data_IF_280317572697
#
_entry.id   IF_280317572697
#
_cell.length_a   1.000
_cell.length_b   1.000
_cell.length_c   1.000
_cell.angle_alpha   90.00
_cell.angle_beta   90.00
_cell.angle_gamma   90.00
#
_symmetry.space_group_name_H-M   'P 1'
#
loop_
_entity.id
_entity.type
_entity.pdbx_description
1 polymer ?
#
# COMPACT_ATOMS: atom_id res chain seq x y z
N UNK A 1 -19.64 -26.89 -1.58
CA UNK A 1 -19.46 -26.38 -2.73
C UNK A 1 -18.05 -26.01 -2.35
N UNK A 2 -16.63 -26.26 -2.76
CA UNK A 2 -15.84 -25.83 -1.96
C UNK A 2 -15.33 -24.12 -2.54
N UNK A 3 -14.45 -23.40 -1.64
CA UNK A 3 -14.34 -22.38 -2.01
C UNK A 3 -12.98 -21.57 -2.11
N UNK A 4 -12.23 -22.12 -2.53
CA UNK A 4 -10.64 -21.69 -2.74
C UNK A 4 -10.41 -20.59 -1.94
N UNK A 5 -10.72 -19.39 -3.12
CA UNK A 5 -10.70 -17.82 -3.53
C UNK A 5 -11.58 -17.44 -1.78
N UNK A 6 -12.48 -17.99 -1.26
CA UNK A 6 -12.48 -17.55 0.27
C UNK A 6 -11.58 -18.19 1.21
N UNK A 7 -11.17 -19.39 0.97
CA UNK A 7 -10.15 -19.89 1.55
C UNK A 7 -8.91 -18.98 2.00
N UNK A 8 -8.35 -18.66 0.47
CA UNK A 8 -7.53 -17.73 -0.11
C UNK A 8 -7.71 -15.88 0.83
N UNK A 9 -8.87 -15.77 0.65
CA UNK A 9 -8.99 -14.36 2.14
C UNK A 9 -8.99 -14.52 3.71
N UNK A 10 -8.94 -15.99 3.84
CA UNK A 10 -8.78 -15.50 5.55
C UNK A 10 -7.21 -15.73 5.75
N UNK A 11 -7.37 -14.57 6.30
CA UNK A 11 -5.91 -14.51 6.83
C UNK A 11 -5.16 -13.41 6.07
N UNK A 12 -5.57 -13.14 4.94
CA UNK A 12 -5.30 -12.25 3.83
C UNK A 12 -4.93 -10.64 4.60
N UNK A 13 -3.89 -10.12 3.79
CA UNK A 13 -3.60 -8.77 4.01
C UNK A 13 -4.01 -8.02 2.69
N UNK A 14 -4.46 -6.62 2.42
CA UNK A 14 -4.58 -6.51 1.54
C UNK A 14 -3.50 -4.73 1.57
N UNK A 15 -2.70 -5.15 0.64
CA UNK A 15 -1.60 -4.43 0.83
C UNK A 15 -1.70 -2.86 0.37
N UNK A 16 -2.91 -2.81 -0.18
CA UNK A 16 -3.16 -1.07 -0.98
C UNK A 16 -4.75 -1.08 -1.08
N UNK A 17 -5.28 -0.54 -0.19
CA UNK A 17 -6.59 -0.04 -0.06
C UNK A 17 -6.86 1.28 0.16
N UNK A 18 -7.60 2.14 -0.78
CA UNK A 18 -8.36 2.96 -0.56
C UNK A 18 -9.71 3.51 -0.29
N UNK A 19 -10.23 4.37 0.66
CA UNK A 19 -11.41 4.55 1.41
C UNK A 19 -11.70 6.07 1.76
N UNK A 20 -12.75 6.81 1.95
CA UNK A 20 -13.06 7.66 2.46
C UNK A 20 -12.00 7.69 4.09
N UNK A 21 -12.03 8.95 4.35
CA UNK A 21 -12.33 10.17 3.85
C UNK A 21 -10.93 10.56 2.33
N UNK A 22 -11.47 11.03 1.54
CA UNK A 22 -10.54 11.32 0.51
C UNK A 22 -10.56 12.98 -0.58
N UNK A 23 -9.68 13.14 -1.01
CA UNK A 23 -10.42 13.97 -2.22
C UNK A 23 -11.02 13.39 -3.47
N UNK A 24 -10.99 12.13 -3.33
CA UNK A 24 -11.82 11.54 -4.32
C UNK A 24 -12.55 10.84 -4.11
N UNK A 25 -13.87 10.41 -4.88
CA UNK A 25 -15.20 9.85 -4.20
C UNK A 25 -14.68 8.66 -3.95
N UNK A 26 -15.00 7.95 -2.61
CA UNK A 26 -14.84 6.27 -2.50
C UNK A 26 -16.05 5.93 -2.11
N UNK A 27 -15.92 4.15 -2.59
CA UNK A 27 -17.31 3.62 -2.47
C UNK A 27 -17.73 3.40 -1.25
N UNK A 28 -16.78 2.73 -0.48
CA UNK A 28 -16.80 3.03 1.22
C UNK A 28 -15.68 3.81 1.62
N UNK A 29 -16.11 4.17 3.72
CA UNK A 29 -15.15 4.28 3.76
C UNK A 29 -14.29 3.52 4.49
N UNK A 30 -13.43 3.63 5.99
CA UNK A 30 -12.57 2.57 6.51
C UNK A 30 -13.32 2.01 7.59
N UNK A 31 -14.59 2.55 8.56
CA UNK A 31 -15.01 1.21 9.00
C UNK A 31 -15.69 0.56 8.22
N UNK A 32 -16.40 0.84 7.53
CA UNK A 32 -17.31 -0.22 6.08
C UNK A 32 -16.24 -1.61 5.68
N UNK A 33 -14.43 -1.20 5.41
CA UNK A 33 -13.76 -1.83 4.61
C UNK A 33 -13.35 -2.56 6.23
N UNK A 34 -13.54 -2.09 7.31
CA UNK A 34 -12.98 -3.22 8.46
C UNK A 34 -13.95 -4.31 8.23
N UNK A 35 -15.32 -3.96 8.41
CA UNK A 35 -16.70 -4.56 8.69
C UNK A 35 -16.42 -5.90 7.46
N UNK A 36 -16.15 -5.33 6.09
CA UNK A 36 -15.95 -6.55 5.01
C UNK A 36 -15.31 -6.96 5.53
N UNK A 37 -13.78 -6.81 5.55
CA UNK A 37 -12.57 -7.23 5.80
C UNK A 37 -12.56 -8.44 6.99
N UNK A 38 -13.41 -8.25 7.96
CA UNK A 38 -14.03 -9.12 9.23
C UNK A 38 -14.39 -9.72 8.72
N UNK A 39 -15.94 -9.86 7.68
CA UNK A 39 -16.92 -10.65 7.19
C UNK A 39 -16.09 -11.56 5.77
N UNK A 40 -15.09 -11.18 5.49
CA UNK A 40 -14.31 -12.30 5.09
C UNK A 40 -13.38 -13.08 5.69
N UNK A 41 -12.94 -12.76 6.81
CA UNK A 41 -11.71 -13.08 7.50
C UNK A 41 -10.25 -12.80 7.58
N UNK A 42 -10.23 -11.97 6.40
CA UNK A 42 -8.91 -11.18 6.22
C UNK A 42 -7.99 -10.94 7.79
N UNK A 43 -6.74 -10.79 7.59
CA UNK A 43 -6.10 -10.30 8.62
C UNK A 43 -6.46 -9.12 8.56
N UNK A 44 -6.17 -7.87 7.60
CA UNK A 44 -5.96 -7.03 7.83
C UNK A 44 -6.14 -6.18 6.11
N UNK A 45 -5.28 -4.98 6.68
CA UNK A 45 -5.19 -3.68 4.98
C UNK A 45 -3.96 -2.90 5.19
N UNK A 46 -3.90 -2.55 4.29
CA UNK A 46 -3.22 -1.03 4.18
C UNK A 46 -3.61 0.00 4.01
N UNK A 47 -4.24 1.08 5.00
CA UNK A 47 -4.66 2.38 4.19
C UNK A 47 -3.67 3.33 3.66
N UNK A 48 -3.79 3.57 2.24
CA UNK A 48 -3.24 4.50 1.56
C UNK A 48 -4.07 5.19 0.97
N UNK A 49 -3.70 6.95 1.22
CA UNK A 49 -4.38 8.18 0.62
C UNK A 49 -3.13 8.94 0.04
N UNK A 50 -3.52 9.51 -0.80
CA UNK A 50 -2.68 10.71 -2.10
C UNK A 50 -2.17 11.46 -1.01
N UNK A 51 -3.64 12.25 -0.39
CA UNK A 51 -3.45 13.23 0.68
C UNK A 51 -3.35 13.97 1.68
N UNK A 52 -3.27 12.34 2.29
CA UNK A 52 -2.78 12.59 3.55
C UNK A 52 -2.12 11.46 4.31
N UNK A 53 -1.33 11.05 5.69
CA UNK A 53 -1.39 10.27 6.66
C UNK A 53 -2.19 9.70 6.80
N UNK A 54 -2.21 8.08 6.84
CA UNK A 54 -3.64 7.30 7.18
C UNK A 54 -3.16 6.69 8.75
N UNK A 55 -2.11 7.14 9.30
CA UNK A 55 -1.94 6.45 10.48
C UNK A 55 -3.08 6.89 11.65
N UNK A 56 -3.38 8.03 11.80
CA UNK A 56 -4.41 8.61 12.81
C UNK A 56 -5.94 7.64 12.45
N UNK A 57 -6.08 7.27 11.62
CA UNK A 57 -7.35 6.66 10.55
C UNK A 57 -7.28 5.07 10.86
N UNK A 58 -5.98 4.65 10.73
CA UNK A 58 -6.00 3.17 11.18
C UNK A 58 -5.62 2.83 12.58
N UNK A 59 -4.93 4.40 13.77
CA UNK A 59 -5.05 3.67 15.08
C UNK A 59 -6.66 3.81 15.65
N UNK A 60 -7.77 4.67 14.98
CA UNK A 60 -8.90 4.56 15.47
C UNK A 60 -10.01 3.60 14.67
N UNK A 61 -9.22 2.49 13.69
CA UNK A 61 -9.88 1.49 12.87
C UNK A 61 -9.63 0.37 14.18
N UNK A 62 -8.70 0.42 14.12
CA UNK A 62 -7.86 -0.85 14.90
C UNK A 62 -8.64 -0.87 16.81
N UNK A 63 -8.82 0.61 17.12
CA UNK A 63 -9.69 0.36 18.48
C UNK A 63 -11.14 0.07 18.33
N UNK A 64 -11.53 0.26 17.13
CA UNK A 64 -13.38 -0.06 16.76
C UNK A 64 -13.53 -1.40 15.90
N UNK A 65 -12.58 -2.04 15.59
CA UNK A 65 -13.07 -3.51 14.84
C UNK A 65 -11.86 -3.95 15.33
N UNK A 66 -11.40 -4.57 16.95
CA UNK A 66 -10.43 -5.51 17.36
C UNK A 66 -10.44 -6.55 16.21
N UNK A 67 -10.98 -6.79 15.71
CA UNK A 67 -10.75 -8.59 14.34
C UNK A 67 -9.84 -8.16 13.30
N UNK A 68 -9.85 -7.42 13.07
CA UNK A 68 -8.81 -6.85 11.62
C UNK A 68 -7.90 -6.11 12.15
N UNK A 69 -7.01 -5.79 11.28
CA UNK A 69 -5.15 -4.93 11.38
C UNK A 69 -5.85 -4.09 10.11
N UNK A 70 -5.79 -2.72 11.12
CA UNK A 70 -5.21 -1.74 9.58
C UNK A 70 -3.80 -0.98 10.10
N UNK A 71 -3.29 -0.90 8.96
CA UNK A 71 -1.92 -0.44 8.96
C UNK A 71 -1.94 0.76 8.32
N UNK A 72 -1.45 1.87 8.76
CA UNK A 72 -1.00 3.20 8.17
C UNK A 72 0.23 3.17 7.79
N UNK A 73 -0.39 4.11 6.71
CA UNK A 73 0.79 5.25 5.88
C UNK A 73 1.01 6.37 5.59
N UNK A 74 1.77 6.69 4.59
CA UNK A 74 2.06 7.86 3.96
C UNK A 74 2.37 8.33 2.49
N UNK A 75 1.92 8.69 1.45
CA UNK A 75 2.21 9.26 -0.21
C UNK A 75 3.03 10.18 0.30
N UNK A 76 4.11 10.55 0.01
CA UNK A 76 5.12 11.91 -0.52
C UNK A 76 4.86 12.71 -1.23
N UNK A 77 3.15 12.87 -1.75
CA UNK A 77 2.71 13.61 -2.59
C UNK A 77 2.72 15.54 -2.15
N UNK A 78 2.85 15.97 -2.94
CA UNK A 78 2.52 17.38 -2.14
C UNK A 78 2.00 18.08 -1.78
N UNK A 79 0.50 17.22 -1.92
CA UNK A 79 -0.57 18.02 -0.46
C UNK A 79 0.18 17.43 0.69
N UNK A 80 0.86 16.44 1.23
CA UNK A 80 2.46 16.70 2.59
C UNK A 80 3.17 16.70 2.41
N UNK A 81 3.76 18.03 1.54
CA UNK A 81 4.71 18.15 1.34
C UNK A 81 5.89 18.04 0.86
N UNK A 82 5.78 16.85 -0.33
CA UNK A 82 6.22 16.16 -1.24
C UNK A 82 7.59 15.63 -0.63
N UNK A 83 8.60 15.54 -1.00
CA UNK A 83 9.67 14.00 -0.30
C UNK A 83 10.44 15.12 0.60
N UNK A 84 9.50 15.34 1.72
CA UNK A 84 9.72 15.74 2.89
C UNK A 84 9.99 14.67 3.96
N UNK A 85 11.26 14.71 4.39
CA UNK A 85 12.26 13.41 5.67
C UNK A 85 11.27 13.69 7.05
N UNK A 86 10.87 15.09 7.40
CA UNK A 86 9.91 15.26 8.54
C UNK A 86 8.70 14.75 8.48
N UNK A 87 8.12 14.62 7.44
CA UNK A 87 7.00 13.54 7.03
C UNK A 87 6.79 12.33 6.99
N UNK A 88 8.24 11.87 6.50
CA UNK A 88 7.92 10.52 6.12
C UNK A 88 8.24 9.91 8.23
N UNK A 89 9.25 10.61 8.92
CA UNK A 89 9.65 10.34 10.09
C UNK A 89 8.55 10.16 11.33
N UNK A 90 7.86 11.35 10.64
CA UNK A 90 6.84 11.82 11.74
C UNK A 90 5.42 10.50 11.56
N UNK A 91 5.14 10.23 10.14
CA UNK A 91 4.34 9.14 9.79
C UNK A 91 4.86 7.77 10.46
N UNK A 92 5.97 7.37 10.41
CA UNK A 92 6.25 6.12 11.28
C UNK A 92 6.75 6.03 12.49
N UNK A 93 6.65 7.51 13.43
CA UNK A 93 6.57 7.43 14.23
C UNK A 93 5.10 7.13 15.03
N UNK A 94 4.20 7.81 14.30
CA UNK A 94 2.45 7.72 14.14
C UNK A 94 2.60 6.25 14.08
N UNK A 95 3.25 5.05 13.72
CA UNK A 95 2.46 3.86 13.48
C UNK A 95 2.47 3.32 11.50
N UNK A 96 3.32 4.14 10.86
CA UNK A 96 3.22 4.49 9.58
C UNK A 96 4.06 2.41 9.07
N UNK A 97 3.35 1.12 8.48
CA UNK A 97 4.06 0.65 8.12
C UNK A 97 4.46 0.69 6.65
N UNK A 98 4.18 1.62 5.43
CA UNK A 98 4.42 1.67 4.19
C UNK A 98 4.91 3.27 4.49
N UNK A 99 5.81 3.90 3.73
CA UNK A 99 5.73 5.25 3.06
C UNK A 99 6.03 5.04 1.73
N UNK A 100 5.10 5.76 1.17
CA UNK A 100 4.99 5.55 -0.76
C UNK A 100 6.13 7.16 -0.99
N UNK A 101 6.88 6.43 -2.26
CA UNK A 101 6.81 7.85 -2.93
C UNK A 101 5.89 8.29 -3.62
N UNK A 102 5.99 9.69 -4.30
CA UNK A 102 5.40 10.28 -4.98
C UNK A 102 4.28 9.29 -5.73
N UNK A 103 3.14 9.64 -5.52
CA UNK A 103 2.29 8.78 -6.80
C UNK A 103 1.37 9.86 -7.89
N UNK A 104 0.32 10.32 -7.36
CA UNK A 104 -0.28 10.90 -8.46
C UNK A 104 0.38 12.30 -8.72
N UNK A 105 1.28 12.92 -7.98
CA UNK A 105 2.12 13.82 -7.74
C UNK A 105 3.76 13.68 -8.42
N UNK A 106 3.87 12.32 -8.68
CA UNK A 106 4.95 12.55 -9.10
C UNK A 106 5.53 13.15 -10.72
N UNK A 107 6.09 13.54 -11.14
CA UNK A 107 7.07 13.39 -12.41
C UNK A 107 6.38 12.77 -13.89
N UNK A 108 6.49 11.28 -13.10
CA UNK A 108 6.55 10.44 -14.34
C UNK A 108 4.77 10.65 -14.52
N UNK A 109 4.12 10.56 -13.58
CA UNK A 109 2.25 10.50 -13.55
C UNK A 109 2.14 11.52 -14.48
N UNK A 110 2.54 12.59 -14.19
CA UNK A 110 2.36 13.61 -15.09
C UNK A 110 2.16 13.90 -16.30
N UNK A 111 3.98 13.09 -16.50
CA UNK A 111 3.95 13.00 -18.24
C UNK A 111 3.27 11.52 -18.91
N UNK A 112 2.87 10.60 -18.25
CA UNK A 112 2.30 9.76 -18.33
C UNK A 112 0.70 9.82 -18.90
N UNK A 113 0.05 10.96 -17.97
CA UNK A 113 -1.20 10.88 -18.34
C UNK A 113 -1.23 12.39 -19.26
N UNK A 114 -0.74 12.99 -19.70
CA UNK A 114 -0.20 13.94 -20.23
C UNK A 114 -1.20 15.42 -19.40
N UNK A 115 -0.84 15.03 -18.26
CA UNK A 115 -1.73 15.95 -17.14
C UNK A 115 -0.33 17.00 -16.40
N UNK A 116 -0.57 17.91 -16.62
CA UNK A 116 0.75 18.84 -15.74
C UNK A 116 0.38 18.84 -14.41
N UNK A 117 -0.64 18.42 -13.91
CA UNK A 117 -1.29 18.80 -12.66
C UNK A 117 -1.99 17.14 -12.57
N UNK A 118 -2.17 17.05 -10.85
CA UNK A 118 -3.58 15.97 -10.61
C UNK A 118 -4.64 15.86 -10.98
N UNK A 119 -5.05 15.05 -11.50
CA UNK A 119 -6.36 15.03 -12.08
C UNK A 119 -7.78 15.73 -11.20
N UNK A 120 -8.16 16.71 -11.40
CA UNK A 120 -8.66 17.38 -10.05
C UNK A 120 -10.55 16.51 -10.17
N UNK A 121 -10.57 15.72 -9.44
CA UNK A 121 -11.53 15.56 -9.74
C UNK A 121 -12.86 16.15 -8.28
N UNK A 122 -12.41 17.32 -8.59
CA UNK A 122 -13.12 18.55 -7.64
C UNK A 122 -13.37 19.05 -8.56
N UNK A 123 -15.36 19.50 -8.56
CA UNK A 123 -15.37 21.15 -9.00
C UNK A 123 -14.98 22.04 -8.61
N UNK A 124 -14.40 22.87 -9.65
CA UNK A 124 -13.97 24.23 -9.68
C UNK A 124 -12.64 24.37 -8.71
N UNK A 125 -11.65 23.19 -8.55
CA UNK A 125 -10.61 23.83 -8.23
C UNK A 125 -9.64 24.38 -8.77
N UNK A 126 -8.76 25.71 -8.37
CA UNK A 126 -7.81 26.24 -9.33
C UNK A 126 -6.64 24.86 -8.89
N UNK A 127 -6.18 24.77 -10.25
CA UNK A 127 -4.75 24.23 -10.42
C UNK A 127 -3.27 24.73 -9.81
N UNK A 128 -3.12 24.03 -8.93
CA UNK A 128 -1.86 24.98 -8.23
C UNK A 128 -1.09 23.96 -9.16
N UNK A 129 -0.01 25.31 -9.70
CA UNK A 129 1.19 24.60 -10.81
C UNK A 129 2.38 23.98 -10.06
N UNK A 130 2.98 23.41 -11.00
CA UNK A 130 3.97 22.40 -10.26
C UNK A 130 4.66 21.06 -11.40
N UNK A 131 5.65 21.40 -11.44
CA UNK A 131 6.42 20.31 -12.66
C UNK A 131 6.32 18.84 -12.50
N UNK A 132 5.28 18.30 -11.27
CA UNK A 132 5.82 16.66 -10.87
C UNK A 132 6.94 16.78 -9.80
N UNK A 133 6.92 15.58 -8.87
CA UNK A 133 8.12 15.22 -7.73
C UNK A 133 8.78 14.39 -8.66
N UNK A 134 9.83 14.62 -8.60
CA UNK A 134 10.80 13.35 -8.81
C UNK A 134 11.78 13.26 -7.52
N UNK A 135 12.15 12.25 -7.73
CA UNK A 135 13.54 11.80 -6.52
C UNK A 135 14.89 12.44 -7.33
N UNK A 136 15.19 12.61 -8.58
CA UNK A 136 16.15 13.10 -8.88
C UNK A 136 16.67 14.49 -8.88
N UNK A 137 17.66 14.94 -8.56
CA UNK A 137 18.16 16.48 -8.92
C UNK A 137 18.07 17.11 -10.46
N UNK A 138 18.22 18.18 -10.55
CA UNK A 138 18.48 18.99 -11.78
C UNK A 138 18.87 18.06 -13.18
N UNK A 139 19.94 16.97 -12.80
CA UNK A 139 20.89 16.50 -14.21
C UNK A 139 19.83 15.04 -14.53
N UNK A 140 18.83 14.56 -13.62
CA UNK A 140 18.02 13.58 -13.65
C UNK A 140 18.28 12.56 -13.83
N UNK A 141 19.87 12.42 -13.09
CA UNK A 141 20.07 11.04 -12.71
C UNK A 141 20.40 10.69 -10.47
N UNK A 142 20.66 11.65 -10.60
CA UNK A 142 21.35 11.51 -8.96
C UNK A 142 19.72 12.19 -8.29
N UNK A 143 20.08 11.05 -7.16
CA UNK A 143 18.98 11.33 -6.27
C UNK A 143 19.12 12.50 -5.01
N UNK A 144 18.15 13.04 -5.00
CA UNK A 144 18.07 14.50 -4.09
C UNK A 144 18.45 14.27 -2.95
N UNK A 145 18.96 14.88 -2.23
CA UNK A 145 19.25 14.50 -0.69
C UNK A 145 18.06 14.12 0.31
N UNK A 146 17.11 14.83 0.14
CA UNK A 146 15.44 14.37 0.71
C UNK A 146 15.06 12.67 0.46
N UNK A 147 15.15 12.49 -0.80
CA UNK A 147 15.41 11.07 -1.18
C UNK A 147 16.26 9.99 -0.13
N UNK A 148 17.34 10.44 -0.21
CA UNK A 148 18.58 9.67 0.61
C UNK A 148 18.10 9.68 1.88
N UNK A 149 17.96 10.24 2.38
CA UNK A 149 17.44 10.58 3.76
C UNK A 149 16.05 9.96 3.89
N UNK A 150 14.87 9.89 3.36
CA UNK A 150 13.92 9.18 3.53
C UNK A 150 14.32 7.73 3.39
N UNK A 151 15.20 7.52 2.68
CA UNK A 151 15.75 5.82 2.76
C UNK A 151 16.34 5.45 4.01
N UNK A 152 17.45 6.18 4.89
CA UNK A 152 17.93 6.27 5.97
C UNK A 152 16.90 6.23 7.02
N UNK A 153 15.87 7.31 6.88
CA UNK A 153 15.26 7.06 8.23
C UNK A 153 14.25 5.69 7.85
N UNK A 154 13.74 5.43 6.70
CA UNK A 154 12.80 4.24 6.83
C UNK A 154 14.23 2.79 7.08
N UNK A 155 15.12 2.71 6.65
CA UNK A 155 16.24 1.77 7.22
C UNK A 155 15.93 1.44 8.54
N UNK A 156 16.23 2.86 9.19
CA UNK A 156 16.47 2.73 10.52
C UNK A 156 15.34 2.35 11.52
N UNK A 157 14.32 2.50 11.12
CA UNK A 157 12.88 1.82 11.29
C UNK A 157 12.50 0.62 10.57
N UNK A 158 13.31 -0.16 9.83
CA UNK A 158 12.39 -1.22 9.07
C UNK A 158 11.15 -1.53 8.91
N UNK A 159 10.66 -0.12 8.37
CA UNK A 159 8.92 0.21 7.65
C UNK A 159 9.41 0.07 5.89
N UNK A 160 8.05 -0.35 5.53
CA UNK A 160 8.39 -0.60 3.62
C UNK A 160 8.54 0.71 3.48
N UNK A 161 9.47 0.49 2.18
CA UNK A 161 9.82 1.89 0.96
C UNK A 161 8.80 1.49 -0.15
N UNK A 162 7.74 2.21 -0.89
CA UNK A 162 7.20 1.77 -1.66
C UNK A 162 7.51 3.33 -2.87
N UNK A 163 7.85 2.56 -3.88
CA UNK A 163 8.11 3.42 -5.39
C UNK A 163 7.10 4.24 -5.99
N UNK A 164 5.68 4.19 -5.47
CA UNK A 164 4.54 4.91 -5.83
C UNK A 164 4.46 4.89 -7.20
N UNK A 165 4.51 5.92 -8.05
CA UNK A 165 4.29 6.26 -9.58
C UNK A 165 5.89 6.37 -10.06
N UNK A 166 6.65 6.21 -9.61
CA UNK A 166 8.42 6.66 -9.78
C UNK A 166 8.18 5.65 -11.72
N UNK A 167 9.14 6.58 -12.61
CA UNK A 167 9.80 5.85 -13.72
C UNK A 167 10.49 4.88 -13.43
N UNK A 168 10.98 4.08 -14.39
CA UNK A 168 11.56 2.44 -14.22
C UNK A 168 13.15 3.33 -14.04
N UNK A 169 13.34 4.63 -14.46
CA UNK A 169 15.32 4.74 -14.12
C UNK A 169 15.02 5.63 -12.71
N UNK A 170 14.13 6.04 -12.50
CA UNK A 170 14.27 6.52 -10.94
C UNK A 170 14.08 5.10 -9.61
N UNK A 171 13.37 4.01 -10.10
CA UNK A 171 13.06 3.06 -9.27
C UNK A 171 14.38 2.03 -9.20
N UNK A 172 15.17 2.26 -10.18
CA UNK A 172 16.55 1.48 -10.21
C UNK A 172 17.61 2.43 -9.79
N UNK A 173 17.45 3.81 -9.61
CA UNK A 173 18.53 4.66 -9.10
C UNK A 173 17.66 4.61 -7.15
N UNK A 174 16.71 4.56 -6.66
CA UNK A 174 16.11 4.32 -5.48
C UNK A 174 16.85 3.05 -4.85
N UNK A 175 16.27 2.33 -5.85
CA UNK A 175 16.56 1.10 -5.20
C UNK A 175 17.76 0.81 -4.51
N UNK A 176 19.38 1.32 -5.33
CA UNK A 176 19.98 0.87 -5.36
C UNK A 176 20.72 2.02 -3.83
N UNK A 177 20.02 2.59 -3.72
CA UNK A 177 20.21 3.81 -2.89
C UNK A 177 19.65 3.41 -1.13
N UNK A 178 18.40 2.81 -1.63
CA UNK A 178 17.65 1.92 -0.43
C UNK A 178 18.92 0.91 -0.14
N UNK A 179 18.96 -0.18 -1.06
CA UNK A 179 20.06 -1.19 -0.35
C UNK A 179 21.54 -0.77 0.29
N UNK A 180 21.78 0.63 -0.10
CA UNK A 180 23.45 1.17 0.82
C UNK A 180 22.65 1.59 1.93
N UNK A 181 21.66 2.11 2.28
CA UNK A 181 21.07 2.71 3.26
C UNK A 181 20.78 1.42 4.04
N UNK A 182 20.45 0.46 3.82
CA UNK A 182 19.67 -0.82 4.69
C UNK A 182 18.20 -0.94 4.74
N UNK A 183 17.63 -0.38 3.72
CA UNK A 183 16.54 -0.79 3.47
C UNK A 183 15.54 -2.65 3.24
N UNK A 184 15.58 -3.32 4.35
CA UNK A 184 15.30 -4.46 3.92
C UNK A 184 13.66 -5.09 3.06
N UNK A 185 12.88 -3.26 2.88
CA UNK A 185 11.25 -3.58 2.84
C UNK A 185 11.05 -2.92 1.44
N UNK A 186 11.55 -3.27 0.06
CA UNK A 186 11.69 -2.48 -0.74
C UNK A 186 9.97 -2.85 -1.71
N UNK A 187 9.39 -2.26 -1.61
CA UNK A 187 8.27 -2.64 -2.56
C UNK A 187 8.48 -1.90 -4.01
N UNK A 188 7.72 -2.31 -5.66
CA UNK A 188 7.48 -1.73 -6.70
C UNK A 188 5.86 -1.59 -6.50
N UNK A 189 5.20 -0.56 -6.42
CA UNK A 189 4.28 -0.53 -6.41
C UNK A 189 3.53 -0.16 -7.86
N UNK A 190 2.43 -1.12 -8.34
CA UNK A 190 1.96 -1.55 -9.58
C UNK A 190 2.30 -2.12 -10.64
N UNK A 191 3.12 -2.98 -10.18
CA UNK A 191 4.39 -3.45 -11.42
C UNK A 191 3.63 -3.98 -12.05
N UNK A 192 2.34 -4.44 -12.33
CA UNK A 192 1.16 -4.94 -13.30
C UNK A 192 0.29 -3.81 -13.82
N UNK A 193 0.56 -2.40 -13.66
CA UNK A 193 -0.19 -1.65 -13.80
C UNK A 193 0.38 -0.57 -15.14
N UNK A 194 -0.21 -0.07 -16.27
CA UNK A 194 0.42 0.36 -17.59
C UNK A 194 1.45 1.70 -17.19
N UNK A 195 1.02 2.07 -16.30
CA UNK A 195 1.97 3.50 -15.52
C UNK A 195 3.11 3.08 -15.64
N UNK A 196 3.36 1.77 -14.71
CA UNK A 196 4.75 1.07 -14.90
C UNK A 196 5.10 -0.30 -16.01
N UNK A 197 3.90 -1.17 -15.84
CA UNK A 197 4.28 -2.07 -16.47
C UNK A 197 5.31 -2.70 -16.65
N UNK A 198 5.86 -3.32 -15.68
CA UNK A 198 7.30 -4.12 -16.14
C UNK A 198 7.58 -5.34 -16.75
N UNK A 199 8.19 -5.44 -17.63
CA UNK A 199 8.40 -6.51 -17.97
C UNK A 199 8.51 -7.50 -17.10
N UNK A 200 8.66 -9.37 -17.26
CA UNK A 200 9.03 -9.89 -16.51
C UNK A 200 10.33 -9.75 -16.16
N UNK A 201 11.36 -9.75 -17.01
CA UNK A 201 12.69 -9.92 -16.67
C UNK A 201 13.50 -8.60 -16.26
N UNK A 202 12.47 -7.38 -16.13
CA UNK A 202 12.91 -6.27 -15.38
C UNK A 202 12.42 -6.72 -13.69
N UNK A 203 11.28 -7.62 -13.70
CA UNK A 203 10.76 -7.44 -12.48
C UNK A 203 11.53 -8.90 -11.71
N UNK A 204 12.70 -9.86 -12.74
CA UNK A 204 13.62 -10.33 -12.33
C UNK A 204 14.51 -9.90 -11.40
N UNK A 205 14.60 -8.83 -12.05
CA UNK A 205 15.97 -8.00 -11.78
C UNK A 205 15.97 -7.21 -10.61
N UNK A 206 14.68 -6.26 -10.53
CA UNK A 206 14.71 -5.58 -9.30
C UNK A 206 14.58 -7.04 -7.80
N UNK A 207 13.85 -7.79 -8.18
CA UNK A 207 13.42 -8.69 -7.22
C UNK A 207 14.82 -9.32 -6.78
N UNK A 208 16.12 -9.90 -7.56
CA UNK A 208 17.26 -10.19 -7.46
C UNK A 208 18.28 -9.11 -6.66
N UNK A 209 17.37 -7.78 -6.47
CA UNK A 209 18.10 -6.96 -5.77
C UNK A 209 17.03 -6.63 -4.37
N UNK A 210 15.91 -7.57 -4.17
CA UNK A 210 15.52 -7.78 -2.87
C UNK A 210 14.04 -6.96 -2.93
N UNK A 211 13.79 -6.72 -3.96
CA UNK A 211 12.65 -6.63 -4.26
C UNK A 211 11.48 -6.84 -4.07
N UNK A 212 10.10 -6.50 -3.45
CA UNK A 212 9.02 -6.73 -3.88
C UNK A 212 8.01 -6.35 -4.69
N UNK A 213 7.69 -7.27 -5.61
CA UNK A 213 6.27 -6.55 -6.61
C UNK A 213 5.04 -6.38 -6.59
N UNK A 214 4.45 -5.70 -6.28
CA UNK A 214 2.93 -5.22 -5.79
C UNK A 214 2.11 -5.22 -7.49
N UNK A 215 1.27 -6.71 -7.11
CA UNK A 215 0.54 -6.47 -8.08
C UNK A 215 -1.00 -5.80 -7.54
N UNK A 216 -1.95 -5.31 -8.77
CA UNK A 216 -3.15 -4.72 -8.14
C UNK A 216 -4.68 -5.18 -8.85
N UNK A 217 -5.19 -5.65 -7.85
CA UNK A 217 -6.21 -6.43 -8.69
C UNK A 217 -7.52 -5.43 -9.51
N UNK A 218 -6.90 -3.86 -8.65
CA UNK A 218 -8.15 -2.97 -9.87
C UNK A 218 -7.77 -2.85 -10.99
N UNK A 219 -6.62 -2.85 -11.90
CA UNK A 219 -6.23 -3.43 -13.30
C UNK A 219 -7.18 -4.59 -13.84
N UNK A 220 -7.78 -5.54 -13.40
CA UNK A 220 -8.03 -6.77 -13.69
C UNK A 220 -9.50 -6.88 -13.08
N UNK A 221 -10.37 -5.91 -12.59
CA UNK A 221 -11.59 -6.00 -11.96
C UNK A 221 -12.44 -4.78 -12.01
N UNK A 222 -11.72 -3.48 -11.73
CA UNK A 222 -12.47 -2.24 -11.83
C UNK A 222 -12.61 -1.76 -13.60
N UNK A 223 -14.12 -1.58 -13.29
CA UNK A 223 -14.81 -1.20 -14.46
C UNK A 223 -14.39 0.30 -15.04
N UNK A 224 -13.75 1.28 -14.38
CA UNK A 224 -13.08 2.53 -14.63
C UNK A 224 -11.55 2.25 -14.78
N UNK A 225 -10.82 1.15 -14.55
CA UNK A 225 -9.48 1.20 -14.38
C UNK A 225 -8.96 -0.23 -15.41
N UNK A 226 -10.26 -0.60 -15.44
CA UNK A 226 -9.95 -2.47 -16.29
C UNK A 226 -8.83 -2.08 -17.52
N UNK A 227 -7.51 -2.52 -17.68
CA UNK A 227 -6.38 -2.63 -18.58
C UNK A 227 -5.55 -3.62 -18.64
N UNK A 228 -6.05 -4.53 -17.93
CA UNK A 228 -5.15 -6.40 -17.60
C UNK A 228 -6.34 -7.45 -17.63
N UNK A 229 -5.51 -8.10 -18.78
CA UNK A 229 -6.42 -9.55 -18.73
C UNK A 229 -5.77 -10.59 -17.47
N UNK A 230 -6.77 -11.23 -16.71
CA UNK A 230 -6.72 -12.15 -15.79
C UNK A 230 -5.50 -12.90 -15.54
N UNK A 231 -5.31 -13.34 -17.43
CA UNK A 231 -4.48 -14.05 -17.81
C UNK A 231 -3.18 -13.78 -18.13
N UNK A 232 -2.77 -12.91 -18.51
CA UNK A 232 -1.49 -11.86 -18.52
C UNK A 232 -0.79 -11.69 -16.98
N UNK A 233 -1.82 -11.51 -16.15
CA UNK A 233 -1.24 -11.37 -14.64
C UNK A 233 -1.32 -13.03 -14.28
N UNK A 234 -1.66 -13.84 -14.81
CA UNK A 234 -1.80 -15.20 -14.02
C UNK A 234 -0.24 -15.58 -14.84
N UNK A 235 -0.02 -15.35 -16.08
CA UNK A 235 1.47 -15.60 -16.53
C UNK A 235 2.62 -15.79 -15.94
N UNK A 236 2.48 -13.76 -15.29
CA UNK A 236 3.67 -13.84 -14.41
C UNK A 236 3.76 -14.21 -13.28
N UNK A 237 2.55 -14.59 -12.33
CA UNK A 237 2.33 -15.02 -10.99
C UNK A 237 3.27 -16.69 -11.60
N UNK A 238 2.94 -17.33 -12.49
CA UNK A 238 3.66 -18.77 -12.69
C UNK A 238 5.03 -18.69 -12.80
N UNK A 239 5.55 -17.50 -14.03
CA UNK A 239 6.95 -16.88 -13.91
C UNK A 239 7.76 -17.27 -12.58
N UNK A 240 6.66 -16.29 -11.41
CA UNK A 240 7.74 -15.99 -10.55
C UNK A 240 7.34 -16.86 -9.27
N UNK A 241 6.17 -17.35 -9.64
CA UNK A 241 6.12 -18.68 -8.46
C UNK A 241 5.24 -18.37 -6.95
N UNK A 242 4.66 -17.03 -7.17
CA UNK A 242 4.15 -15.87 -6.53
C UNK A 242 5.25 -15.48 -5.39
N UNK A 243 6.40 -15.72 -5.60
CA UNK A 243 7.70 -15.14 -4.32
C UNK A 243 8.25 -13.48 -4.94
N UNK A 244 8.22 -13.08 -3.85
CA UNK A 244 8.54 -11.92 -3.81
C UNK A 244 7.58 -11.13 -4.51
N UNK A 245 6.66 -11.28 -4.39
CA UNK A 245 4.95 -10.38 -4.74
C UNK A 245 3.47 -10.47 -4.03
N UNK A 246 3.32 -9.15 -3.95
CA UNK A 246 2.87 -9.40 -3.04
C UNK A 246 0.86 -9.12 -4.30
N UNK A 247 -0.17 -9.27 -3.72
CA UNK A 247 -1.60 -9.05 -4.40
C UNK A 247 -2.46 -7.37 -3.15
N UNK A 248 -2.28 -6.15 -3.61
CA UNK A 248 -3.06 -5.20 -3.24
C UNK A 248 -4.24 -5.05 -4.10
N UNK A 249 -5.08 -4.56 -3.59
CA UNK A 249 -6.31 -4.38 -4.21
C UNK A 249 -6.33 -2.91 -5.04
N UNK A 250 -6.02 -2.42 -4.91
CA UNK A 250 -5.86 -0.72 -5.32
C UNK A 250 -7.44 -0.55 -5.76
N UNK A 251 -8.25 -0.70 -5.07
CA UNK A 251 -9.66 -0.45 -5.02
C UNK A 251 -10.23 0.83 -3.91
N UNK A 252 -11.18 1.17 -4.10
CA UNK A 252 -11.99 2.52 -3.74
C UNK A 252 -12.64 2.93 -4.61
N UNK A 253 -12.20 3.58 -5.89
CA UNK A 253 -13.11 3.88 -6.66
C UNK A 253 -14.16 3.82 -6.79
N UNK A 254 -15.16 4.94 -7.25
CA UNK A 254 -17.02 4.84 -6.58
C UNK A 254 -17.68 3.94 -7.03
N UNK A 255 -17.47 3.32 -8.77
CA UNK A 255 -17.44 2.70 -9.23
C UNK A 255 -17.19 0.76 -9.29
N UNK A 256 -15.97 0.75 -8.68
CA UNK A 256 -15.68 -0.87 -7.66
C UNK A 256 -16.31 -1.20 -7.50
N UNK A 257 -15.99 -2.33 -7.42
CA UNK A 257 -16.08 -3.27 -6.38
C UNK A 257 -15.71 -3.18 -5.00
N UNK A 258 -16.48 -2.93 -3.58
CA UNK A 258 -15.82 -3.37 -2.30
C UNK A 258 -13.91 -4.09 -2.52
N UNK A 259 -13.23 -3.87 -1.41
CA UNK A 259 -12.08 -4.45 -1.89
C UNK A 259 -11.89 -5.97 -1.64
N UNK A 260 -12.39 -6.78 -0.49
CA UNK A 260 -11.94 -8.11 0.13
C UNK A 260 -13.16 -8.39 -1.77
N UNK A 261 -14.02 -8.43 -2.05
CA UNK A 261 -14.66 -8.58 -3.34
C UNK A 261 -13.93 -8.76 -4.43
N UNK A 262 -13.08 -7.56 -4.67
CA UNK A 262 -12.32 -7.23 -5.95
C UNK A 262 -11.05 -8.20 -5.75
N UNK A 263 -11.04 -8.36 -4.31
CA UNK A 263 -9.78 -9.42 -4.35
C UNK A 263 -10.46 -10.96 -4.53
N UNK A 264 -11.61 -11.16 -3.74
CA UNK A 264 -11.87 -12.70 -4.45
C UNK A 264 -12.02 -12.96 -5.87
N UNK A 265 -12.95 -11.75 -6.62
CA UNK A 265 -13.36 -12.45 -8.34
C UNK A 265 -11.60 -12.41 -8.70
N UNK A 266 -10.67 -11.78 -8.57
CA UNK A 266 -9.57 -11.82 -9.35
C UNK A 266 -9.35 -13.01 -8.78
N UNK A 267 -9.04 -13.03 -7.72
CA UNK A 267 -7.90 -14.81 -6.97
C UNK A 267 -9.35 -16.13 -7.62
N UNK A 268 -10.41 -16.07 -7.33
CA UNK A 268 -11.37 -16.96 -8.67
C UNK A 268 -11.14 -16.97 -10.13
N UNK A 269 -10.77 -16.08 -10.73
CA UNK A 269 -10.36 -16.10 -11.93
C UNK A 269 -9.18 -16.75 -12.18
N UNK A 270 -8.09 -15.84 -11.39
CA UNK A 270 -6.32 -16.90 -11.42
C UNK A 270 -7.17 -18.48 -11.07
N UNK A 271 -7.61 -18.73 -10.22
CA UNK A 271 -7.83 -20.04 -10.01
C UNK A 271 -8.24 -20.75 -10.73
N UNK A 272 -9.44 -20.05 -11.71
CA UNK A 272 -10.03 -20.90 -12.41
C UNK A 272 -9.01 -21.59 -13.80
N UNK A 273 -8.01 -20.23 -14.17
CA UNK A 273 -6.71 -20.37 -15.27
C UNK A 273 -5.73 -21.11 -14.70
N UNK A 274 -5.68 -21.74 -13.31
CA UNK A 274 -4.99 -22.79 -13.32
C UNK A 274 -3.66 -22.23 -12.11
N UNK A 275 -3.74 -20.77 -12.44
CA UNK A 275 -2.85 -20.30 -11.16
C UNK A 275 -2.69 -21.45 -9.91
N UNK A 276 -1.64 -21.83 -9.41
CA UNK A 276 -1.55 -22.89 -8.31
C UNK A 276 -1.85 -22.13 -7.04
N UNK A 277 -3.19 -22.52 -6.39
CA UNK A 277 -3.26 -22.15 -4.84
C UNK A 277 -2.32 -21.59 -3.81
N UNK A 278 -1.53 -22.44 -3.86
CA UNK A 278 0.05 -22.03 -3.16
C UNK A 278 0.54 -20.85 -3.58
N UNK A 279 0.65 -20.41 -4.50
CA UNK A 279 1.47 -18.95 -5.11
C UNK A 279 0.83 -17.75 -4.94
N UNK A 280 -0.76 -17.93 -4.79
CA UNK A 280 -1.40 -16.91 -4.25
C UNK A 280 -2.03 -16.78 -3.13
N UNK A 281 -1.79 -18.39 -2.18
CA UNK A 281 -1.62 -18.20 -1.02
C UNK A 281 -0.54 -17.40 -0.20
N UNK A 282 1.05 -17.63 -1.20
CA UNK A 282 1.98 -16.47 -0.58
C UNK A 282 1.60 -14.94 -0.80
N UNK A 283 1.28 -14.84 -1.89
CA UNK A 283 0.99 -13.74 -2.23
C UNK A 283 0.29 -12.58 -1.24
N UNK A 284 -0.77 -13.71 -0.89
CA UNK A 284 -2.19 -12.66 -0.09
C UNK A 284 -1.33 -13.20 1.36
N UNK A 285 -1.00 -13.74 1.59
CA UNK A 285 -0.59 -13.96 3.25
C UNK A 285 0.81 -14.18 3.57
N UNK A 286 1.89 -14.92 3.29
CA UNK A 286 2.91 -14.91 3.51
C UNK A 286 3.92 -13.32 3.39
N UNK A 287 3.74 -13.35 1.87
CA UNK A 287 5.21 -12.16 1.60
C UNK A 287 4.35 -11.18 2.19
N UNK A 288 3.36 -10.43 2.44
CA UNK A 288 2.30 -9.43 3.03
C UNK A 288 3.10 -9.17 4.58
N UNK A 289 3.19 -10.21 5.08
CA UNK A 289 3.79 -10.45 6.46
C UNK A 289 4.90 -9.97 6.94
N UNK A 290 6.15 -10.74 5.49
CA UNK A 290 6.86 -10.50 5.71
C UNK A 290 7.49 -8.85 5.29
N UNK A 291 6.74 -8.45 3.72
CA UNK A 291 7.02 -7.32 3.69
C UNK A 291 6.64 -5.92 4.60
N UNK A 292 5.70 -6.24 5.27
CA UNK A 292 5.14 -5.48 6.29
C UNK A 292 5.83 -5.47 7.22
N UNK A 293 6.91 -6.65 7.96
CA UNK A 293 7.83 -6.20 9.08
C UNK A 293 6.52 -6.79 10.32
N UNK A 294 5.49 -8.04 9.99
CA UNK A 294 4.22 -8.20 10.84
C UNK A 294 4.82 -9.51 11.48
N UNK A 295 4.48 -9.64 12.99
CA UNK A 295 4.16 -11.08 13.49
C UNK A 295 3.38 -12.17 12.78
N UNK A 296 4.22 -13.44 12.28
CA UNK A 296 3.52 -14.39 11.86
C UNK A 296 2.44 -15.09 12.36
N UNK A 297 2.32 -15.05 13.76
CA UNK A 297 1.44 -16.19 14.35
C UNK A 297 0.50 -14.66 14.70
N UNK A 298 -1.04 -14.51 14.11
CA UNK A 298 -2.02 -13.90 14.01
C UNK A 298 -3.00 -14.86 14.55
N UNK A 299 -4.04 -14.15 14.95
CA UNK A 299 -5.77 -14.65 15.56
C UNK A 299 -6.44 -13.62 15.86
N UNK A 300 -7.40 -13.50 14.76
CA UNK A 300 -8.55 -12.49 15.13
C UNK A 300 -9.00 -12.66 17.07
N UNK A 301 -8.94 -11.46 17.27
CA UNK A 301 -9.36 -10.99 18.72
C UNK A 301 -10.89 -11.72 18.55
N UNK A 302 -11.41 -12.01 19.49
CA UNK A 302 -12.34 -13.03 20.08
C UNK A 302 -13.95 -11.66 20.07
N UNK A 303 -14.37 -12.15 19.10
CA UNK A 303 -16.11 -11.45 18.71
C UNK A 303 -16.39 -11.23 20.41
N UNK A 304 -16.57 -10.24 21.13
CA UNK A 304 -17.07 -9.73 21.88
C UNK A 304 -18.95 -9.78 22.28
N UNK A 305 -19.20 -11.01 22.19
CA UNK A 305 -20.74 -11.16 22.26
C UNK A 305 -21.21 -10.29 23.59
N UNK A 306 -22.01 -9.41 22.91
CA UNK A 306 -22.51 -8.99 23.69
C UNK A 306 -22.76 -6.87 23.11
N UNK A 307 -24.31 -6.79 23.83
CA UNK A 307 -24.57 -5.27 23.35
C UNK A 307 -23.27 -4.32 23.95
N UNK A 308 -22.66 -3.33 23.41
CA UNK A 308 -22.03 -2.10 24.13
C UNK A 308 -22.26 -1.64 25.00
N UNK A 309 -21.75 -2.06 26.13
CA UNK A 309 -22.27 -1.84 27.58
C UNK A 309 -21.00 -0.85 27.56
N UNK A 310 -21.34 0.91 27.87
CA UNK A 310 -20.27 1.80 28.34
C UNK A 310 -18.96 1.06 28.87
N UNK A 311 -17.74 0.69 28.32
CA UNK A 311 -16.40 0.00 28.96
C UNK A 311 -16.42 2.07 29.50
N UNK A 312 -16.46 1.73 31.14
CA UNK A 312 -15.36 3.36 31.44
C UNK A 312 -14.19 2.85 30.90
N UNK A 313 -13.49 4.47 30.98
CA UNK A 313 -12.53 4.43 30.62
C UNK A 313 -11.45 4.14 31.89
N UNK A 314 -11.04 2.82 31.61
CA UNK A 314 -9.75 2.35 32.83
C UNK A 314 -8.67 2.87 32.31
N UNK A 315 -8.02 3.95 32.96
CA UNK A 315 -6.68 4.34 32.58
C UNK A 315 -5.77 3.50 32.53
N UNK A 316 -5.30 3.20 30.83
CA UNK A 316 -3.94 2.94 30.72
C UNK A 316 -3.00 3.98 31.30
N UNK A 317 -2.73 4.25 32.49
CA UNK A 317 -1.93 5.16 32.52
C UNK A 317 -0.39 4.35 32.35
N UNK A 318 0.02 4.17 31.25
CA UNK A 318 2.03 3.98 31.15
C UNK A 318 2.28 5.23 31.18
N UNK A 319 3.23 5.38 32.29
CA UNK A 319 4.06 6.95 32.33
C UNK A 319 4.74 6.97 30.84
N UNK A 320 4.84 7.97 30.13
CA UNK A 320 6.18 8.37 29.22
C UNK A 320 7.63 7.90 29.40
N UNK A 321 8.23 7.21 28.80
CA UNK A 321 9.73 6.85 29.07
C UNK A 321 10.15 8.27 29.74
N UNK A 322 10.86 8.51 30.52
CA UNK A 322 11.38 9.62 31.19
C UNK A 322 13.18 9.84 30.50
N UNK A 323 12.99 10.97 29.62
CA UNK A 323 14.01 11.17 28.78
C UNK A 323 13.47 12.20 27.50
N UNK A 324 12.73 12.48 27.43
CA UNK A 324 12.64 13.45 26.05
C UNK A 324 12.85 14.69 26.28
N UNK A 325 13.07 15.37 25.01
CA UNK A 325 13.92 16.49 24.80
C UNK A 325 13.12 17.83 25.47
N UNK A 326 12.38 18.05 26.41
CA UNK A 326 11.68 19.37 26.96
C UNK A 326 11.18 18.83 28.28
N UNK A 327 12.51 18.23 28.78
CA UNK A 327 12.45 18.46 30.47
C UNK A 327 13.76 19.50 30.42
N UNK A 328 13.17 20.92 30.02
CA UNK A 328 14.39 22.41 30.83
C UNK A 328 12.76 23.15 31.32
#
# INVERSE_FOLDING_TARGET
>A
MDRPDLELLRGAIDTHAHTSPALFKRNIDDATLAEFATAYGMRGFVLKDHDSSTTGRAYYVNRMHPQVQAFGAVVLNRSVGGLNPYVAEAAIHYGAKVVWMPSNHSKHHAEFFDTPDYPQFGRGRKQLPGDGVTVFEEDGKTLTKAARTICEIVAENDVALATGHLSLAEIRTLQDAAIEAGVNRFIVTHANWSLCKLGIDVQRELIAKGATMEYVACSCVSPIFWEQQPGELAEWIIALKGENVVLGSDLGQFAGPPHPEGLRMLLAALLDIGVPYEYLEKMTKHNPVQVLGLETSWAPAATASGPAGTAGIAGAGGAPPAGGPFAK
#
